data_IF_908108875928
#
_entry.id   IF_908108875928
#
_cell.length_a   1.000
_cell.length_b   1.000
_cell.length_c   1.000
_cell.angle_alpha   90.00
_cell.angle_beta   90.00
_cell.angle_gamma   90.00
#
_symmetry.space_group_name_H-M   'P 1'
#
loop_
_entity.id
_entity.type
_entity.pdbx_description
1 polymer ?
#
# COMPACT_ATOMS: atom_id res chain seq x y z
N UNK A 1 39.30 -13.31 17.58
CA UNK A 1 39.31 -13.76 19.21
C UNK A 1 38.77 -12.66 19.54
N UNK A 2 38.01 -11.85 19.61
CA UNK A 2 37.42 -10.56 20.57
C UNK A 2 36.23 -10.73 21.85
N UNK A 3 36.72 -10.81 22.76
CA UNK A 3 36.10 -11.38 24.20
C UNK A 3 34.93 -10.04 24.12
N UNK A 4 33.45 -10.75 23.76
CA UNK A 4 32.13 -10.61 24.47
C UNK A 4 32.24 -10.78 26.08
N UNK A 5 32.87 -9.52 26.79
CA UNK A 5 32.76 -8.88 28.51
C UNK A 5 31.03 -8.64 27.73
N UNK A 6 30.35 -9.28 28.25
CA UNK A 6 28.78 -9.20 28.46
C UNK A 6 28.66 -8.17 29.79
N UNK A 7 28.23 -6.87 29.84
CA UNK A 7 27.78 -6.26 30.99
C UNK A 7 26.77 -6.77 31.20
N UNK A 8 26.27 -6.77 32.37
CA UNK A 8 24.65 -7.13 32.30
C UNK A 8 23.91 -6.12 32.59
N UNK A 9 24.07 -5.08 31.82
CA UNK A 9 23.30 -3.57 32.53
C UNK A 9 23.01 -3.01 31.32
N UNK A 10 23.49 -3.80 30.17
CA UNK A 10 23.63 -2.35 28.96
C UNK A 10 22.04 -1.71 28.47
N UNK A 11 21.24 -1.10 28.24
CA UNK A 11 19.93 -1.08 27.55
C UNK A 11 19.54 -1.43 26.33
N UNK A 12 18.42 -2.12 25.97
CA UNK A 12 18.00 -2.31 24.67
C UNK A 12 18.31 -0.90 23.78
N UNK A 13 18.49 -0.15 24.11
CA UNK A 13 18.35 1.76 23.46
C UNK A 13 19.99 1.93 23.45
N UNK A 14 20.82 1.62 24.31
CA UNK A 14 22.32 1.32 24.48
C UNK A 14 23.03 0.53 23.41
N UNK A 15 22.42 -0.45 23.37
CA UNK A 15 22.90 -1.46 22.73
C UNK A 15 22.15 -1.25 21.30
N UNK A 16 21.12 -0.67 20.81
CA UNK A 16 21.33 0.01 19.49
C UNK A 16 21.50 1.28 19.06
N UNK A 17 21.91 2.22 19.87
CA UNK A 17 22.70 3.17 19.40
C UNK A 17 24.41 2.59 19.22
N UNK A 18 24.60 1.63 19.89
CA UNK A 18 26.45 1.39 19.60
C UNK A 18 26.42 0.34 18.03
N UNK A 19 25.16 -0.77 18.12
CA UNK A 19 24.56 -1.19 16.87
C UNK A 19 24.96 -0.30 15.91
N UNK A 20 23.98 0.95 15.76
CA UNK A 20 24.25 2.15 14.52
C UNK A 20 25.47 3.11 14.54
N UNK A 21 26.10 2.68 15.50
CA UNK A 21 27.56 3.72 14.89
C UNK A 21 28.27 3.34 14.11
N UNK A 22 28.37 4.07 12.89
CA UNK A 22 28.73 4.00 11.94
C UNK A 22 28.02 3.59 10.27
N UNK A 23 26.73 3.29 10.99
CA UNK A 23 25.98 2.55 9.73
C UNK A 23 24.98 4.07 9.59
N UNK A 24 24.55 3.54 8.25
CA UNK A 24 23.45 4.55 7.83
C UNK A 24 22.06 4.11 8.27
N UNK A 25 21.38 4.29 9.26
CA UNK A 25 19.84 4.07 9.96
C UNK A 25 19.17 3.55 9.22
N UNK A 26 18.91 4.07 7.96
CA UNK A 26 18.18 4.13 6.98
C UNK A 26 18.37 2.43 5.95
N UNK A 27 19.23 1.81 6.24
CA UNK A 27 20.20 0.81 5.51
C UNK A 27 20.14 -0.44 6.81
N UNK A 28 19.65 -0.40 7.84
CA UNK A 28 19.60 -1.12 8.99
C UNK A 28 17.86 -1.69 9.69
N UNK A 29 17.68 -2.80 9.54
CA UNK A 29 16.64 -3.60 9.28
C UNK A 29 16.99 -4.85 10.86
N UNK A 30 16.17 -4.36 11.53
CA UNK A 30 16.44 -5.48 13.12
C UNK A 30 15.04 -6.19 12.94
N UNK A 31 14.96 -7.53 12.73
CA UNK A 31 14.03 -8.11 12.83
C UNK A 31 14.02 -9.08 14.19
N UNK A 32 13.00 -8.70 15.19
CA UNK A 32 12.84 -9.01 16.76
C UNK A 32 11.65 -10.27 16.87
N UNK A 33 12.87 -11.77 16.90
CA UNK A 33 11.93 -12.75 16.89
C UNK A 33 11.27 -13.29 18.24
N UNK A 34 10.00 -13.75 18.05
CA UNK A 34 9.27 -14.43 19.12
C UNK A 34 9.08 -14.14 20.96
N UNK A 35 8.50 -12.41 20.51
CA UNK A 35 8.03 -11.82 21.52
C UNK A 35 6.86 -12.66 22.23
N UNK A 36 6.11 -12.81 20.88
CA UNK A 36 4.89 -13.72 21.93
C UNK A 36 5.50 -15.26 22.85
N UNK A 37 6.30 -16.05 22.32
CA UNK A 37 6.77 -17.39 22.84
C UNK A 37 7.44 -16.66 24.13
N UNK A 38 7.62 -15.63 24.19
CA UNK A 38 8.37 -15.02 26.13
C UNK A 38 7.05 -14.47 26.16
N UNK A 39 6.36 -14.09 25.87
CA UNK A 39 4.88 -13.54 26.58
C UNK A 39 4.65 -14.05 27.15
N UNK A 40 4.32 -15.31 26.57
CA UNK A 40 3.37 -16.88 26.92
C UNK A 40 4.20 -17.58 28.00
N UNK A 41 5.08 -17.93 27.71
CA UNK A 41 6.05 -18.35 28.95
C UNK A 41 6.17 -17.34 30.13
N UNK A 42 6.22 -16.05 30.08
CA UNK A 42 5.76 -15.20 31.51
C UNK A 42 4.38 -15.39 31.85
N UNK A 43 3.23 -15.44 30.63
CA UNK A 43 1.88 -16.06 31.55
C UNK A 43 1.95 -17.41 32.24
N UNK A 44 2.09 -18.03 31.78
CA UNK A 44 2.38 -19.69 32.27
C UNK A 44 2.92 -19.71 33.75
N UNK A 45 4.38 -18.71 33.67
CA UNK A 45 5.11 -19.19 35.00
C UNK A 45 3.99 -18.15 35.83
N UNK A 46 3.57 -17.37 35.66
CA UNK A 46 2.51 -16.75 36.34
C UNK A 46 1.35 -17.45 37.13
N UNK A 47 0.76 -17.79 35.95
CA UNK A 47 -0.18 -18.80 36.29
C UNK A 47 0.07 -20.34 37.33
N UNK A 48 1.54 -20.66 37.12
CA UNK A 48 2.04 -21.81 37.68
C UNK A 48 2.17 -21.53 39.38
N UNK A 49 2.41 -20.14 39.49
CA UNK A 49 2.60 -19.64 40.47
C UNK A 49 1.37 -19.38 41.22
N UNK A 50 0.45 -19.15 40.67
CA UNK A 50 -0.58 -18.77 41.07
C UNK A 50 -1.51 -19.68 41.70
N UNK A 51 -1.64 -20.75 40.55
CA UNK A 51 -2.37 -22.00 41.10
C UNK A 51 -1.40 -22.67 42.05
N UNK A 52 -0.12 -22.91 42.20
CA UNK A 52 0.58 -23.79 43.46
C UNK A 52 0.32 -23.09 44.84
N UNK A 53 0.03 -21.80 44.90
CA UNK A 53 -0.43 -20.60 46.52
C UNK A 53 -1.26 -21.15 46.59
N UNK A 54 -2.74 -20.99 45.72
CA UNK A 54 -3.99 -21.29 45.79
C UNK A 54 -4.14 -22.92 46.36
N UNK A 55 -3.33 -23.72 45.89
CA UNK A 55 -3.40 -25.53 46.50
C UNK A 55 -2.65 -25.27 47.92
N UNK A 56 -2.06 -24.25 48.25
CA UNK A 56 -1.38 -24.24 50.13
C UNK A 56 -1.78 -23.42 50.71
N UNK A 57 -3.12 -23.19 50.59
CA UNK A 57 -3.71 -21.96 51.46
C UNK A 57 -2.78 -20.75 51.79
N UNK A 58 -1.84 -20.18 50.75
CA UNK A 58 -1.28 -19.19 50.80
C UNK A 58 -1.14 -17.64 50.51
N UNK A 59 -1.10 -16.66 51.24
CA UNK A 59 -1.64 -15.22 50.08
C UNK A 59 -0.30 -15.47 49.03
N UNK A 60 -0.73 -15.02 48.01
CA UNK A 60 0.54 -15.05 47.05
C UNK A 60 0.66 -13.46 47.11
N UNK A 61 1.54 -13.11 47.89
CA UNK A 61 2.63 -11.78 47.03
C UNK A 61 3.06 -11.97 45.97
N UNK A 62 2.86 -11.88 44.68
CA UNK A 62 3.03 -12.06 43.13
C UNK A 62 4.20 -10.56 43.15
N UNK A 63 5.42 -10.97 43.51
CA UNK A 63 6.71 -9.77 43.40
C UNK A 63 6.14 -9.14 42.05
N UNK A 64 5.61 -8.02 42.10
CA UNK A 64 5.58 -6.93 40.87
C UNK A 64 6.79 -6.94 39.58
N UNK A 65 7.06 -8.22 39.88
CA UNK A 65 8.16 -7.73 38.83
C UNK A 65 6.80 -7.15 37.09
N UNK A 66 7.30 -6.48 36.70
CA UNK A 66 6.25 -5.56 35.50
C UNK A 66 5.92 -6.72 34.64
N UNK A 67 4.81 -6.82 34.67
CA UNK A 67 4.40 -7.92 33.44
C UNK A 67 4.39 -6.85 31.91
N UNK A 68 5.50 -7.44 31.49
CA UNK A 68 5.38 -6.80 29.91
C UNK A 68 4.06 -7.46 29.19
N UNK A 69 2.92 -6.12 28.81
CA UNK A 69 2.46 -6.38 27.49
C UNK A 69 2.58 -6.62 26.57
N UNK A 70 1.86 -6.97 25.22
CA UNK A 70 2.42 -7.33 23.86
C UNK A 70 2.23 -4.82 23.42
N UNK A 71 1.39 -5.19 24.23
CA UNK A 71 1.71 -3.18 23.78
C UNK A 71 3.11 -2.55 23.99
N UNK A 72 3.74 -3.10 25.95
CA UNK A 72 4.89 -2.30 25.83
C UNK A 72 5.84 -2.43 25.08
N UNK A 73 5.52 -3.84 24.62
CA UNK A 73 7.02 -4.08 23.72
C UNK A 73 6.87 -3.78 22.36
N UNK A 74 5.44 -3.18 21.87
CA UNK A 74 5.35 -2.52 20.57
C UNK A 74 5.85 -0.67 21.14
N UNK A 75 5.35 -0.49 21.77
CA UNK A 75 5.82 0.85 22.54
C UNK A 75 7.17 1.08 22.44
N UNK A 76 7.72 0.21 23.15
CA UNK A 76 9.54 0.37 22.94
C UNK A 76 10.19 0.17 21.72
N UNK A 77 9.66 -0.42 20.64
CA UNK A 77 9.53 -0.37 19.46
C UNK A 77 9.64 0.39 18.64
N UNK A 78 8.76 0.94 18.97
CA UNK A 78 8.13 2.28 18.07
C UNK A 78 9.33 3.61 18.73
N UNK A 79 9.59 3.44 20.21
CA UNK A 79 10.87 4.47 20.58
C UNK A 79 12.10 4.03 20.19
N UNK A 80 11.96 2.60 19.79
CA UNK A 80 13.67 2.22 19.25
C UNK A 80 13.91 3.25 17.83
N UNK A 81 12.70 2.57 16.86
CA UNK A 81 12.71 3.62 15.67
C UNK A 81 12.84 5.39 15.81
N UNK A 82 11.95 5.69 16.50
CA UNK A 82 11.89 6.97 16.72
C UNK A 82 13.59 7.77 17.02
N UNK A 83 13.86 6.97 18.11
CA UNK A 83 15.54 7.45 18.63
C UNK A 83 16.34 7.33 17.84
N UNK A 84 16.69 6.05 16.98
CA UNK A 84 17.68 5.34 16.36
C UNK A 84 17.53 5.71 14.71
N UNK A 85 16.32 5.63 14.31
CA UNK A 85 15.95 5.77 13.30
C UNK A 85 16.17 4.40 12.41
N UNK A 86 16.34 3.55 13.09
CA UNK A 86 16.85 2.27 12.26
C UNK A 86 15.23 1.53 12.01
N UNK A 87 14.75 0.79 11.30
CA UNK A 87 13.80 -0.33 10.94
C UNK A 87 13.29 -1.36 12.00
N UNK A 88 12.52 -1.24 12.76
CA UNK A 88 12.31 -2.29 13.70
C UNK A 88 10.88 -3.06 13.35
N UNK A 89 11.19 -4.36 13.35
CA UNK A 89 10.34 -5.36 13.04
C UNK A 89 9.60 -6.20 13.85
N UNK A 90 8.81 -6.42 14.44
CA UNK A 90 8.38 -7.81 15.29
C UNK A 90 7.97 -8.41 14.53
N UNK A 91 8.56 -9.91 14.70
CA UNK A 91 8.57 -11.17 13.76
C UNK A 91 7.71 -12.02 14.97
N UNK A 92 6.51 -12.56 14.68
CA UNK A 92 5.86 -13.63 15.66
C UNK A 92 6.37 -14.91 15.52
N UNK A 93 6.89 -15.87 13.96
CA UNK A 93 6.83 -16.64 13.37
C UNK A 93 8.59 -16.65 12.32
N UNK A 94 9.67 -17.23 12.83
CA UNK A 94 10.31 -18.02 11.75
C UNK A 94 10.18 -17.96 10.74
N UNK A 95 8.99 -18.19 10.20
CA UNK A 95 8.75 -18.22 8.38
C UNK A 95 8.94 -16.69 8.11
N UNK A 96 8.22 -16.24 9.11
CA UNK A 96 7.86 -14.72 8.07
C UNK A 96 9.77 -13.96 8.62
N UNK A 97 10.12 -14.34 8.89
CA UNK A 97 11.52 -13.36 9.26
C UNK A 97 12.13 -14.13 7.74
N UNK A 98 12.36 -15.52 7.46
CA UNK A 98 12.75 -15.87 6.37
C UNK A 98 12.27 -15.09 5.14
N UNK A 99 10.78 -14.86 4.88
CA UNK A 99 9.85 -13.97 4.04
C UNK A 99 10.48 -12.63 3.99
N UNK A 100 10.68 -11.99 4.68
CA UNK A 100 11.19 -10.87 5.12
C UNK A 100 12.84 -10.48 4.31
N UNK A 101 13.66 -11.54 4.76
CA UNK A 101 14.79 -11.23 4.14
C UNK A 101 14.78 -11.82 2.99
N UNK A 102 13.78 -12.97 2.22
CA UNK A 102 13.88 -13.16 0.80
C UNK A 102 13.53 -11.96 -0.33
N UNK A 103 12.68 -11.19 0.81
CA UNK A 103 11.75 -10.03 0.16
C UNK A 103 12.97 -8.81 0.10
N UNK A 104 13.91 -8.75 1.36
CA UNK A 104 14.55 -7.53 1.29
C UNK A 104 15.74 -7.94 0.26
N UNK A 105 16.15 -9.32 0.08
CA UNK A 105 17.33 -9.60 -1.11
C UNK A 105 17.03 -8.92 -1.89
N UNK A 106 15.77 -9.29 -2.56
CA UNK A 106 15.19 -9.26 -3.78
C UNK A 106 14.90 -7.69 -4.33
N UNK A 107 14.57 -7.11 -3.27
CA UNK A 107 14.82 -5.67 -3.68
C UNK A 107 15.52 -4.99 -3.44
N UNK A 108 17.15 -5.49 -2.70
CA UNK A 108 18.09 -5.01 -3.59
C UNK A 108 18.75 -5.71 -4.45
N UNK A 109 18.48 -6.80 -5.01
CA UNK A 109 19.01 -7.30 -6.15
C UNK A 109 18.50 -6.61 -7.34
N UNK A 110 17.24 -5.58 -7.03
CA UNK A 110 16.38 -5.31 -8.38
C UNK A 110 16.93 -3.40 -8.22
N UNK A 111 17.35 -3.08 -6.93
CA UNK A 111 17.67 -1.80 -6.53
C UNK A 111 18.39 -0.97 -7.70
N UNK A 112 19.10 -1.50 -8.28
CA UNK A 112 20.49 -0.81 -9.24
C UNK A 112 19.37 -0.80 -10.54
N UNK A 113 17.89 -1.70 -10.96
CA UNK A 113 17.79 -1.55 -12.07
C UNK A 113 16.47 -1.22 -11.84
N UNK A 114 15.72 -0.48 -10.81
CA UNK A 114 15.06 0.75 -10.64
C UNK A 114 15.75 2.10 -11.19
N UNK A 115 15.23 1.89 -12.42
CA UNK A 115 16.03 3.53 -12.97
C UNK A 115 14.78 4.43 -12.24
N UNK A 116 15.13 5.62 -12.38
CA UNK A 116 14.15 6.98 -12.20
C UNK A 116 13.51 6.78 -13.58
N UNK A 117 12.45 5.80 -14.32
CA UNK A 117 12.14 6.02 -15.47
C UNK A 117 10.96 7.54 -15.37
N UNK A 118 11.09 8.01 -16.22
CA UNK A 118 10.80 9.16 -16.86
C UNK A 118 9.45 9.82 -16.74
N UNK A 119 8.55 8.89 -15.66
CA UNK A 119 6.96 9.02 -15.97
C UNK A 119 7.14 8.16 -14.55
N UNK A 120 6.54 8.73 -13.58
CA UNK A 120 6.46 8.55 -12.05
C UNK A 120 4.97 7.42 -12.25
N UNK A 121 3.76 7.92 -13.00
CA UNK A 121 2.88 6.60 -13.34
C UNK A 121 2.96 5.11 -13.90
N UNK A 122 4.47 5.18 -14.35
CA UNK A 122 4.78 3.86 -14.99
C UNK A 122 4.92 2.76 -14.17
N UNK A 123 5.30 2.97 -12.87
CA UNK A 123 5.07 2.00 -11.64
C UNK A 123 3.73 1.71 -10.98
N UNK A 124 3.24 2.31 -10.95
CA UNK A 124 1.63 2.72 -10.14
C UNK A 124 0.40 1.57 -10.76
N UNK A 125 0.80 1.02 -12.26
CA UNK A 125 -0.19 0.16 -12.85
C UNK A 125 0.05 -0.84 -12.21
N UNK A 126 1.51 -1.46 -11.83
CA UNK A 126 2.28 -2.86 -11.75
C UNK A 126 3.02 -3.20 -13.14
N UNK A 127 4.40 -3.72 -13.18
CA UNK A 127 4.99 -4.03 -14.07
C UNK A 127 3.94 -5.35 -14.62
N UNK A 128 3.95 -4.36 -16.13
CA UNK A 128 3.40 -4.98 -17.27
C UNK A 128 1.70 -4.96 -17.54
N UNK A 129 1.26 -4.24 -16.91
CA UNK A 129 -0.78 -4.28 -16.80
C UNK A 129 -0.79 -3.42 -18.11
N UNK A 130 -0.40 -2.71 -18.85
CA UNK A 130 -0.72 -2.59 -19.89
C UNK A 130 -0.11 -3.42 -21.32
N UNK A 131 1.03 -3.68 -20.61
CA UNK A 131 1.32 -4.93 -21.87
C UNK A 131 0.71 -6.15 -21.70
N UNK A 132 0.03 -6.52 -20.45
CA UNK A 132 -0.91 -7.93 -20.22
C UNK A 132 -2.61 -7.22 -20.67
N UNK A 133 -2.80 -5.79 -20.90
CA UNK A 133 -4.01 -5.48 -21.27
C UNK A 133 -3.98 -5.84 -22.46
N UNK A 134 -2.71 -5.03 -23.42
CA UNK A 134 -2.67 -5.69 -25.05
C UNK A 134 -2.84 -7.00 -25.32
N UNK A 135 -2.07 -7.92 -24.71
CA UNK A 135 -2.16 -9.28 -24.64
C UNK A 135 -3.57 -9.88 -24.51
N UNK A 136 -4.22 -9.23 -23.93
CA UNK A 136 -5.40 -9.85 -23.58
C UNK A 136 -6.75 -9.25 -24.50
N UNK A 137 -6.18 -7.95 -24.71
CA UNK A 137 -7.23 -7.09 -25.99
C UNK A 137 -6.85 -7.96 -27.40
N UNK A 138 -5.81 -8.50 -27.50
CA UNK A 138 -5.76 -8.81 -29.36
C UNK A 138 -6.18 -8.01 -30.23
N UNK A 139 -6.90 -8.40 -31.28
CA UNK A 139 -7.62 -7.23 -31.99
C UNK A 139 -8.70 -6.38 -31.97
N UNK A 140 -9.24 -6.57 -30.16
CA UNK A 140 -10.30 -5.61 -29.80
C UNK A 140 -9.90 -4.75 -29.24
N UNK A 141 -9.68 -3.37 -30.22
CA UNK A 141 -10.35 -1.93 -30.12
C UNK A 141 -10.32 -1.93 -28.64
N UNK A 142 -11.77 -1.89 -28.54
CA UNK A 142 -13.06 -1.90 -27.62
C UNK A 142 -12.38 -1.97 -26.18
N UNK A 143 -10.90 -2.67 -26.08
CA UNK A 143 -11.00 -2.86 -24.79
C UNK A 143 -9.62 -2.05 -24.36
N UNK A 144 -8.81 -1.75 -25.18
CA UNK A 144 -7.90 -0.61 -25.25
C UNK A 144 -8.25 0.91 -25.18
N UNK A 145 -9.03 0.67 -25.53
CA UNK A 145 -10.19 2.35 -25.44
C UNK A 145 -10.67 2.31 -24.18
N UNK A 146 -11.04 0.72 -23.54
CA UNK A 146 -11.62 1.24 -21.70
C UNK A 146 -10.36 1.43 -21.37
N UNK A 147 -8.97 0.45 -21.46
CA UNK A 147 -7.89 1.21 -20.66
C UNK A 147 -7.70 2.25 -20.85
N UNK A 148 -7.97 3.40 -21.72
CA UNK A 148 -7.34 4.47 -21.87
C UNK A 148 -8.52 5.20 -20.89
N UNK A 149 -9.74 5.35 -21.12
CA UNK A 149 -10.45 5.86 -20.28
C UNK A 149 -10.60 5.56 -19.29
N UNK A 150 -9.67 4.68 -18.76
CA UNK A 150 -9.40 4.08 -17.05
C UNK A 150 -8.58 5.21 -16.87
N UNK A 151 -7.93 5.60 -17.67
CA UNK A 151 -6.42 6.49 -17.24
C UNK A 151 -7.25 7.83 -16.45
N UNK A 152 -8.26 8.11 -16.57
CA UNK A 152 -8.86 9.08 -16.29
C UNK A 152 -9.17 9.25 -14.62
N UNK A 153 -8.64 10.12 -14.10
CA UNK A 153 -8.85 10.12 -12.57
C UNK A 153 -10.47 10.44 -12.21
N UNK A 154 -10.99 9.38 -11.55
CA UNK A 154 -12.68 9.36 -11.34
C UNK A 154 -13.11 8.09 -12.39
N UNK A 155 -12.66 7.78 -13.46
CA UNK A 155 -13.68 6.79 -13.94
C UNK A 155 -12.92 5.91 -13.65
N UNK A 156 -14.15 4.56 -13.27
CA UNK A 156 -14.40 3.29 -12.97
C UNK A 156 -14.57 2.64 -14.30
N UNK A 157 -14.35 1.40 -13.81
CA UNK A 157 -14.69 0.20 -15.11
C UNK A 157 -16.32 0.27 -15.54
N UNK A 158 -17.16 0.88 -14.71
CA UNK A 158 -18.98 0.81 -15.47
C UNK A 158 -18.86 2.22 -15.98
N UNK A 159 -18.12 3.37 -15.78
CA UNK A 159 -18.01 4.61 -16.44
C UNK A 159 -17.37 4.66 -17.64
N UNK A 160 -16.97 3.91 -17.67
CA UNK A 160 -15.48 3.84 -19.22
C UNK A 160 -16.51 2.49 -19.85
N UNK A 161 -17.30 1.72 -19.55
CA UNK A 161 -18.12 0.67 -20.22
C UNK A 161 -19.22 1.34 -20.72
N UNK A 162 -20.01 2.15 -20.06
CA UNK A 162 -20.84 3.05 -20.74
C UNK A 162 -20.88 4.39 -21.33
N UNK A 163 -19.51 4.91 -21.33
CA UNK A 163 -19.19 5.53 -22.59
C UNK A 163 -18.50 4.57 -23.66
N UNK A 164 -17.91 3.49 -23.92
CA UNK A 164 -18.30 3.16 -24.69
C UNK A 164 -19.15 2.28 -25.81
N UNK A 165 -20.16 2.75 -24.58
CA UNK A 165 -21.33 2.03 -25.61
C UNK A 165 -22.18 2.85 -26.15
N UNK A 166 -21.66 4.28 -25.85
CA UNK A 166 -22.26 5.27 -26.53
C UNK A 166 -21.49 5.73 -27.42
N UNK A 167 -19.88 5.85 -27.17
CA UNK A 167 -18.99 6.29 -27.62
C UNK A 167 -17.20 4.70 -28.48
N UNK A 168 -18.04 4.11 -29.22
CA UNK A 168 -17.07 2.89 -29.23
C UNK A 168 -16.03 2.89 -29.75
N UNK A 169 -15.36 4.28 -29.89
CA UNK A 169 -13.53 4.20 -30.43
C UNK A 169 -13.38 5.98 -29.74
N UNK A 170 -12.30 6.02 -29.87
CA UNK A 170 -12.02 7.39 -29.51
C UNK A 170 -12.37 8.23 -30.12
N UNK A 171 -11.97 7.87 -32.23
CA UNK A 171 -12.56 8.74 -33.36
C UNK A 171 -14.41 9.40 -33.59
N UNK A 172 -15.04 8.59 -32.38
CA UNK A 172 -16.40 8.42 -32.37
C UNK A 172 -16.53 9.37 -31.46
N UNK A 173 -16.10 9.82 -30.53
CA UNK A 173 -16.35 10.69 -29.44
C UNK A 173 -15.43 12.32 -29.63
N UNK A 174 -14.55 12.14 -30.68
CA UNK A 174 -14.01 13.45 -31.18
C UNK A 174 -14.91 14.12 -32.84
N UNK A 175 -15.39 12.65 -33.32
CA UNK A 175 -16.59 13.73 -34.37
C UNK A 175 -17.46 13.91 -33.46
N UNK A 176 -18.08 13.73 -32.10
CA UNK A 176 -19.09 14.19 -31.26
C UNK A 176 -18.95 15.41 -30.81
N UNK A 177 -17.51 15.41 -30.34
CA UNK A 177 -17.36 16.97 -29.69
C UNK A 177 -17.20 17.67 -31.26
N UNK A 178 -16.57 17.68 -32.31
CA UNK A 178 -16.58 18.48 -33.38
C UNK A 178 -18.02 18.41 -33.75
N UNK A 179 -19.05 18.00 -33.63
CA UNK A 179 -20.41 18.38 -33.85
C UNK A 179 -21.31 18.94 -32.77
N UNK A 180 -20.55 19.41 -31.67
CA UNK A 180 -21.03 20.31 -30.74
C UNK A 180 -20.91 21.75 -31.24
N UNK A 181 -21.85 22.75 -30.62
CA UNK A 181 -22.12 24.15 -31.25
C UNK A 181 -21.50 24.85 -30.18
N UNK A 182 -21.34 24.70 -29.12
CA UNK A 182 -20.69 25.16 -27.83
C UNK A 182 -19.40 24.72 -27.14
N UNK A 183 -18.73 25.04 -26.78
CA UNK A 183 -17.51 24.39 -26.18
C UNK A 183 -18.15 23.86 -24.97
N UNK A 184 -18.94 24.71 -24.38
CA UNK A 184 -19.92 24.17 -22.74
C UNK A 184 -20.54 23.20 -23.16
N UNK A 185 -21.08 22.78 -24.11
CA UNK A 185 -21.75 21.72 -24.72
C UNK A 185 -20.93 20.58 -24.83
N UNK A 186 -19.70 20.59 -25.59
CA UNK A 186 -18.79 19.72 -25.67
C UNK A 186 -18.44 19.55 -24.13
N UNK A 187 -17.82 20.10 -23.49
CA UNK A 187 -17.71 20.06 -22.03
C UNK A 187 -18.48 18.94 -21.07
N UNK A 188 -19.73 19.03 -21.58
CA UNK A 188 -21.15 18.29 -20.81
C UNK A 188 -22.09 17.33 -21.94
N UNK A 189 -21.08 17.14 -22.87
CA UNK A 189 -21.68 15.72 -23.61
C UNK A 189 -21.91 14.24 -23.14
N UNK A 190 -20.53 13.89 -21.84
CA UNK A 190 -20.42 12.92 -21.52
C UNK A 190 -21.44 12.62 -20.16
N UNK A 191 -21.86 14.01 -19.45
CA UNK A 191 -21.96 14.27 -17.83
C UNK A 191 -23.07 13.58 -17.83
N UNK A 192 -24.39 13.79 -18.88
CA UNK A 192 -25.74 12.44 -18.29
C UNK A 192 -25.88 10.99 -18.86
N UNK A 193 -24.41 10.72 -19.37
CA UNK A 193 -24.52 9.02 -19.39
C UNK A 193 -24.81 8.52 -18.51
N UNK A 194 -25.94 7.74 -18.30
CA UNK A 194 -26.04 6.64 -17.52
C UNK A 194 -25.42 5.32 -17.31
N UNK A 195 -24.84 5.29 -16.22
CA UNK A 195 -24.01 4.07 -15.46
C UNK A 195 -25.13 2.97 -14.58
N UNK A 196 -24.80 1.98 -14.98
CA UNK A 196 -25.34 1.15 -14.21
C UNK A 196 -24.42 0.27 -13.78
N UNK A 197 -24.25 0.39 -12.30
CA UNK A 197 -24.13 -0.36 -10.97
C UNK A 197 -24.72 -1.63 -10.94
N UNK A 198 -24.08 -2.76 -10.46
CA UNK A 198 -24.84 -3.95 -10.18
C UNK A 198 -26.03 -4.97 -11.43
N UNK A 199 -26.33 -5.64 -11.07
CA UNK A 199 -27.50 -6.41 -11.44
C UNK A 199 -28.67 -6.71 -10.81
N UNK A 200 -29.91 -6.96 -11.31
CA UNK A 200 -31.07 -7.74 -11.21
C UNK A 200 -31.22 -5.82 -10.85
N UNK A 201 -32.52 -5.99 -9.49
CA UNK A 201 -33.52 -5.08 -8.34
C UNK A 201 -32.46 -4.50 -7.54
N UNK A 202 -31.44 -4.60 -7.42
CA UNK A 202 -30.26 -3.77 -6.70
C UNK A 202 -29.78 -2.84 -7.51
N UNK A 203 -29.86 -3.00 -8.90
CA UNK A 203 -29.27 -2.19 -9.82
C UNK A 203 -29.51 -0.59 -9.75
N UNK A 204 -28.31 0.42 -9.11
CA UNK A 204 -27.96 1.58 -8.83
C UNK A 204 -27.56 2.69 -10.17
N UNK A 205 -28.71 3.21 -10.39
CA UNK A 205 -28.21 4.23 -11.60
C UNK A 205 -27.44 5.44 -11.19
N UNK A 206 -26.22 5.76 -11.52
CA UNK A 206 -25.53 7.06 -11.74
C UNK A 206 -25.61 7.77 -12.50
N UNK A 207 -24.81 9.01 -12.95
CA UNK A 207 -24.68 9.53 -13.74
C UNK A 207 -22.81 9.84 -13.86
N UNK A 208 -22.39 9.90 -15.29
CA UNK A 208 -20.87 9.91 -15.25
C UNK A 208 -20.33 11.52 -14.49
N UNK A 209 -21.09 12.41 -15.03
CA UNK A 209 -20.75 13.57 -13.86
C UNK A 209 -19.79 15.21 -14.84
N UNK A 210 -20.36 16.08 -14.36
CA UNK A 210 -19.95 16.94 -15.15
C UNK A 210 -18.07 16.80 -15.04
N UNK A 211 -17.46 16.77 -13.82
CA UNK A 211 -16.03 17.04 -13.88
C UNK A 211 -15.20 16.03 -14.39
N UNK A 212 -15.86 14.68 -14.63
CA UNK A 212 -15.24 13.90 -15.33
C UNK A 212 -15.68 13.92 -16.51
N UNK A 213 -16.94 14.50 -17.12
CA UNK A 213 -17.56 15.43 -18.86
C UNK A 213 -16.08 16.24 -19.07
N UNK A 214 -15.28 17.12 -18.09
CA UNK A 214 -14.94 18.33 -18.61
C UNK A 214 -13.46 17.84 -18.91
N UNK A 215 -12.97 16.70 -17.87
CA UNK A 215 -11.70 16.55 -18.05
C UNK A 215 -11.34 15.52 -19.31
N UNK A 216 -11.79 14.66 -19.54
CA UNK A 216 -12.28 13.89 -20.78
C UNK A 216 -12.03 14.84 -21.96
N UNK A 217 -13.17 15.66 -22.37
CA UNK A 217 -12.98 16.72 -23.33
C UNK A 217 -11.90 17.54 -23.53
N UNK A 218 -11.38 17.79 -22.34
CA UNK A 218 -10.13 18.99 -21.88
C UNK A 218 -8.70 18.22 -22.30
N UNK A 219 -8.94 16.30 -21.77
CA UNK A 219 -7.62 15.80 -22.59
C UNK A 219 -7.88 15.62 -24.09
N UNK A 220 -8.70 15.73 -24.60
CA UNK A 220 -9.12 14.81 -26.15
C UNK A 220 -9.06 16.12 -27.21
N UNK A 221 -9.14 17.05 -26.53
CA UNK A 221 -9.13 18.11 -27.20
C UNK A 221 -7.73 19.60 -27.19
N UNK A 222 -6.96 19.28 -25.82
CA UNK A 222 -6.28 19.76 -25.75
C UNK A 222 -4.77 20.05 -26.52
N UNK A 223 -3.84 21.11 -27.04
CA UNK A 223 -3.36 21.38 -28.29
C UNK A 223 -2.09 21.19 -27.12
N UNK A 224 -2.01 21.66 -25.98
CA UNK A 224 -1.03 22.28 -25.43
C UNK A 224 -0.79 21.05 -23.90
N UNK A 225 -0.17 20.45 -23.97
CA UNK A 225 0.40 19.42 -22.83
C UNK A 225 0.88 19.61 -21.52
N UNK A 226 0.97 21.12 -21.33
CA UNK A 226 1.15 21.49 -20.41
C UNK A 226 0.59 22.11 -19.28
N UNK A 227 -1.23 22.22 -19.99
CA UNK A 227 -2.10 22.70 -19.66
C UNK A 227 -3.20 21.58 -18.69
N UNK A 228 -2.84 20.55 -19.04
CA UNK A 228 -3.07 19.03 -18.69
C UNK A 228 -2.65 18.59 -17.29
N UNK A 229 -1.49 19.43 -16.95
CA UNK A 229 -0.89 19.46 -15.42
C UNK A 229 -1.31 20.41 -14.64
N UNK A 230 -2.35 20.90 -15.18
CA UNK A 230 -3.28 22.26 -13.65
C UNK A 230 -4.32 22.41 -13.88
N UNK A 231 -5.06 21.09 -14.16
CA UNK A 231 -6.53 21.35 -13.67
C UNK A 231 -6.95 19.83 -12.78
#
# INVERSE_FOLDING_TARGET
MDQTSQSDDETLLQFMQRFAQGRDPKNVVILVNSIDAALRAQKTQRDRIFRAAVRKNKAVHLNSGEVLSYFDCENVMVGLQLETGCSVRLCNSPELVADIIITYTKALADRPFKKEDSFSFHGDLGPGATRKALKEAGDKTGLIWQHQLLQYPGVSTPVASAIITKYPSPSHLLKAYGNCSSQKEAESLLEDIQVRRGAGVIASTRRVGASISKRIHFSMTCKQASELLSN
#
